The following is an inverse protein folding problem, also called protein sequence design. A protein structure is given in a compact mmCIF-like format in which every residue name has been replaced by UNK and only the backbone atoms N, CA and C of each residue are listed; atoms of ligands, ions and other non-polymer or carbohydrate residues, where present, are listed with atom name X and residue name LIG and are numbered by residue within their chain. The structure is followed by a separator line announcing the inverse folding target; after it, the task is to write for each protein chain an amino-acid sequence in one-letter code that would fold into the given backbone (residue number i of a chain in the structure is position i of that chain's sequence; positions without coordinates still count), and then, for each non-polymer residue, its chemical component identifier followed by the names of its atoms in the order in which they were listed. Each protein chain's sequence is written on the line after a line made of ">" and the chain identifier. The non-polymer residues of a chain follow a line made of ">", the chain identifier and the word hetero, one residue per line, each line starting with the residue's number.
data_IF_660158422457
#
_entry.id   IF_660158422457
#
_cell.length_a   1.000
_cell.length_b   1.000
_cell.length_c   1.000
_cell.angle_alpha   90.00
_cell.angle_beta   90.00
_cell.angle_gamma   90.00
#
_symmetry.space_group_name_H-M   'P 1'
#
loop_
_entity.id
_entity.type
_entity.pdbx_description
1 polymer ?
#
# COMPACT_ATOMS: atom_id res chain seq x y z
N UNK A 1 10.37 -8.63 -23.41
CA UNK A 1 10.49 -8.09 -22.11
C UNK A 1 8.56 -8.65 -21.33
N UNK A 2 8.94 -9.40 -20.38
CA UNK A 2 7.49 -9.53 -19.79
C UNK A 2 6.50 -8.29 -18.83
N UNK A 3 5.48 -8.84 -18.86
CA UNK A 3 4.62 -7.65 -18.91
C UNK A 3 4.21 -6.94 -17.39
N UNK A 4 4.87 -5.95 -17.42
CA UNK A 4 4.90 -5.29 -16.02
C UNK A 4 3.88 -4.72 -15.65
N UNK A 5 2.70 -4.78 -16.00
CA UNK A 5 1.21 -4.47 -15.78
C UNK A 5 1.06 -5.99 -14.65
N UNK A 6 1.40 -7.36 -15.19
CA UNK A 6 1.16 -8.34 -13.92
C UNK A 6 1.41 -7.62 -12.96
N UNK A 7 2.44 -7.68 -12.93
CA UNK A 7 3.27 -7.69 -12.03
C UNK A 7 2.47 -5.97 -10.44
N UNK A 8 2.03 -5.08 -11.34
CA UNK A 8 1.76 -4.40 -10.96
C UNK A 8 0.03 -4.10 -10.77
N UNK A 9 -0.67 -5.13 -11.26
CA UNK A 9 -1.80 -5.82 -10.66
C UNK A 9 -1.78 -6.64 -9.39
N UNK A 10 -0.37 -7.80 -9.35
CA UNK A 10 -0.94 -8.69 -8.47
C UNK A 10 -0.19 -7.77 -7.10
N UNK A 11 0.78 -6.89 -7.07
CA UNK A 11 1.35 -6.02 -5.88
C UNK A 11 0.41 -5.18 -5.13
N UNK A 12 -1.01 -4.96 -6.12
CA UNK A 12 -1.52 -4.08 -5.84
C UNK A 12 -2.49 -4.87 -4.90
N UNK A 13 -2.83 -6.03 -5.47
CA UNK A 13 -3.66 -7.25 -5.19
C UNK A 13 -3.61 -6.97 -4.17
N UNK A 14 -2.27 -8.00 -3.79
CA UNK A 14 -1.25 -8.25 -2.51
C UNK A 14 -1.19 -7.25 -0.98
N UNK A 15 -0.94 -6.26 -1.49
CA UNK A 15 -1.19 -4.80 -0.11
C UNK A 15 -2.73 -4.90 -0.09
N UNK A 16 -3.45 -5.22 -0.51
CA UNK A 16 -5.01 -4.46 -0.41
C UNK A 16 -5.63 -5.39 0.14
N UNK A 17 -5.32 -6.63 0.17
CA UNK A 17 -5.29 -7.88 0.38
C UNK A 17 -4.78 -8.78 2.08
N UNK A 18 -4.07 -8.23 2.38
CA UNK A 18 -3.12 -8.18 3.74
C UNK A 18 -3.59 -8.15 4.55
N UNK A 19 -4.04 -9.23 5.83
CA UNK A 19 -5.13 -9.94 6.52
C UNK A 19 -5.50 -8.91 7.21
N UNK A 20 -4.08 -8.44 8.15
CA UNK A 20 -4.02 -7.72 9.09
C UNK A 20 -3.19 -6.50 9.29
N UNK A 21 -2.93 -5.64 8.68
CA UNK A 21 -2.24 -4.79 9.21
C UNK A 21 -2.29 -4.33 10.54
N UNK A 22 -1.64 -4.06 11.62
CA UNK A 22 -1.26 -3.78 12.90
C UNK A 22 -2.29 -4.59 13.99
N UNK A 23 -2.20 -5.87 13.27
CA UNK A 23 -3.04 -7.41 13.58
C UNK A 23 -4.44 -6.76 13.61
N UNK A 24 -5.37 -6.00 12.87
CA UNK A 24 -6.23 -5.23 13.00
C UNK A 24 -7.13 -5.88 11.47
N UNK A 25 -7.93 -6.61 11.59
CA UNK A 25 -8.28 -6.66 9.95
C UNK A 25 -8.91 -5.48 9.11
N UNK A 26 -8.28 -6.12 7.57
CA UNK A 26 -8.69 -4.60 7.06
C UNK A 26 -10.11 -4.34 6.99
N UNK A 27 -10.95 -5.58 7.26
CA UNK A 27 -12.90 -5.18 6.98
C UNK A 27 -12.95 -4.23 8.67
N UNK A 28 -11.91 -4.22 9.40
CA UNK A 28 -12.29 -3.27 10.74
C UNK A 28 -11.33 -1.52 10.71
N UNK A 29 -11.52 -1.35 9.34
CA UNK A 29 -10.77 0.13 8.94
C UNK A 29 -12.21 0.45 8.20
N UNK A 30 -12.87 1.93 9.24
CA UNK A 30 -13.70 2.11 8.45
C UNK A 30 -13.74 3.18 7.23
N UNK A 31 -12.23 3.82 7.35
CA UNK A 31 -11.92 4.75 6.11
C UNK A 31 -10.91 4.12 5.67
N UNK A 32 -10.26 3.88 4.27
CA UNK A 32 -9.96 2.98 3.27
C UNK A 32 -9.06 4.26 2.69
N UNK A 33 -7.86 4.72 2.52
CA UNK A 33 -7.20 5.18 1.53
C UNK A 33 -6.35 4.97 0.88
N UNK A 34 -6.15 5.01 -0.96
CA UNK A 34 -5.64 4.44 -1.44
C UNK A 34 -4.61 5.53 -1.90
N UNK A 35 -3.53 5.87 -2.02
CA UNK A 35 -2.66 6.81 -2.95
C UNK A 35 -2.79 6.78 -4.93
N UNK A 36 -3.79 6.63 -5.43
CA UNK A 36 -3.65 6.36 -6.87
C UNK A 36 -2.64 6.98 -7.31
N UNK A 37 -2.02 8.12 -7.03
CA UNK A 37 -1.27 9.17 -7.96
C UNK A 37 0.40 8.80 -7.83
N UNK A 38 0.30 8.61 -6.02
CA UNK A 38 2.20 8.16 -5.81
C UNK A 38 2.45 6.86 -5.86
N UNK A 39 0.84 5.53 -6.39
CA UNK A 39 1.46 4.69 -6.65
C UNK A 39 1.89 4.86 -8.63
N UNK A 40 1.11 5.69 -9.03
CA UNK A 40 0.97 6.13 -10.62
C UNK A 40 2.54 6.29 -11.06
N UNK A 41 2.93 7.84 -10.24
CA UNK A 41 4.10 7.76 -10.48
C UNK A 41 5.19 7.48 -10.20
N UNK A 42 5.30 6.39 -8.89
CA UNK A 42 6.09 5.20 -8.72
C UNK A 42 6.07 3.83 -9.96
N UNK A 43 4.77 4.02 -10.81
CA UNK A 43 5.37 3.43 -11.56
C UNK A 43 5.77 3.80 -13.47
N UNK A 44 5.70 5.03 -13.25
CA UNK A 44 6.49 5.75 -14.12
C UNK A 44 7.38 6.09 -14.42
N UNK A 45 8.39 5.99 -13.02
CA UNK A 45 9.33 6.33 -12.38
C UNK A 45 10.34 5.23 -12.82
N UNK A 46 9.58 3.64 -12.41
CA UNK A 46 10.20 2.22 -12.85
C UNK A 46 10.35 1.71 -14.33
N UNK A 47 9.21 2.02 -15.29
CA UNK A 47 8.66 2.17 -16.75
C UNK A 47 10.08 3.19 -17.21
N UNK A 48 10.64 4.09 -16.82
CA UNK A 48 10.95 5.10 -17.14
C UNK A 48 10.14 5.42 -18.71
N UNK A 49 9.42 6.08 -18.77
CA UNK A 49 8.29 6.27 -19.50
C UNK A 49 6.64 6.21 -18.82
N UNK A 50 5.92 7.41 -19.20
CA UNK A 50 4.71 7.71 -19.33
C UNK A 50 3.87 6.53 -19.73
N UNK A 51 2.95 6.10 -18.38
CA UNK A 51 1.94 4.89 -18.86
C UNK A 51 0.82 5.62 -17.88
N UNK A 52 -0.93 5.61 -18.35
CA UNK A 52 -1.97 5.18 -17.92
C UNK A 52 -2.27 3.84 -17.61
N UNK A 53 -1.94 3.73 -16.17
CA UNK A 53 -3.05 2.09 -16.35
C UNK A 53 -3.81 2.18 -16.19
N UNK A 54 -4.76 1.02 -16.65
CA UNK A 54 -6.19 0.87 -17.02
C UNK A 54 -7.22 0.82 -15.64
N UNK A 55 -7.99 1.33 -15.23
CA UNK A 55 -8.68 1.13 -13.77
C UNK A 55 -9.03 -0.55 -13.17
N UNK A 56 -9.07 -1.10 -14.44
CA UNK A 56 -8.76 -2.45 -13.66
C UNK A 56 -7.88 -2.79 -12.85
N UNK A 57 -6.84 -1.97 -13.23
CA UNK A 57 -5.85 -2.44 -12.42
C UNK A 57 -5.51 -1.91 -10.61
N UNK A 58 -6.70 -0.84 -10.38
CA UNK A 58 -7.50 -0.53 -9.36
C UNK A 58 -8.66 -0.86 -9.12
N UNK A 59 -9.27 -1.95 -9.29
CA UNK A 59 -10.49 -2.22 -9.31
C UNK A 59 -10.60 -2.88 -8.03
N UNK A 60 -9.60 -3.58 -7.26
CA UNK A 60 -9.46 -3.77 -5.76
C UNK A 60 -9.83 -2.90 -4.84
N UNK A 61 -9.54 -1.81 -5.16
CA UNK A 61 -9.77 -0.82 -4.23
C UNK A 61 -10.62 0.16 -4.22
N UNK A 62 -11.69 -0.26 -5.55
CA UNK A 62 -13.52 0.54 -6.22
C UNK A 62 -13.60 1.66 -5.16
N UNK A 63 -13.86 0.81 -3.46
CA UNK A 63 -14.24 1.38 -2.36
C UNK A 63 -13.42 2.23 -1.73
N UNK A 64 -12.33 2.42 -1.98
CA UNK A 64 -11.45 3.05 -1.11
C UNK A 64 -11.34 5.19 -2.04
N UNK A 65 -11.08 5.67 -1.12
CA UNK A 65 -10.94 7.01 -1.32
C UNK A 65 -9.24 7.44 -2.02
N UNK A 66 -9.06 8.14 -2.89
CA UNK A 66 -7.94 8.52 -3.45
C UNK A 66 -7.24 9.70 -2.27
N UNK A 67 -6.34 8.85 -2.03
CA UNK A 67 -5.34 9.85 -1.00
C UNK A 67 -4.04 11.10 -1.30
N UNK A 68 -3.91 12.34 -1.61
CA UNK A 68 -3.14 12.76 -2.01
C UNK A 68 -1.37 12.81 -1.39
N UNK A 69 -1.65 12.99 -0.21
CA UNK A 69 -0.31 12.94 0.43
C UNK A 69 -0.48 11.84 2.20
N UNK A 70 -1.68 11.75 2.67
CA UNK A 70 -2.06 11.08 3.99
C UNK A 70 -3.72 11.16 4.53
N UNK A 71 -3.99 9.99 5.19
CA UNK A 71 -5.50 9.83 5.65
C UNK A 71 -5.38 11.56 7.10
N UNK A 72 -6.14 12.19 6.81
CA UNK A 72 -6.21 13.40 7.90
C UNK A 72 -6.67 12.32 9.21
N UNK A 73 -5.99 13.14 10.30
CA UNK A 73 -6.29 12.33 11.42
C UNK A 73 -7.67 12.75 11.70
N UNK A 74 -8.25 11.91 12.75
CA UNK A 74 -9.71 11.67 12.94
C UNK A 74 -10.47 12.50 13.61
N UNK A 75 -11.14 13.36 13.03
CA UNK A 75 -11.62 14.67 14.21
C UNK A 75 -12.51 13.95 14.51
N UNK A 76 -11.83 14.64 16.05
CA UNK A 76 -13.03 14.99 16.69
C UNK A 76 -13.78 16.16 17.12
N UNK A 77 -14.85 16.61 16.84
CA UNK A 77 -15.08 17.56 17.25
C UNK A 77 -15.07 17.79 18.72
N UNK A 78 -14.51 18.81 18.69
CA UNK A 78 -13.89 18.93 20.47
C UNK A 78 -15.13 19.39 21.66
N UNK A 79 -16.64 19.14 21.57
CA UNK A 79 -17.70 18.96 22.62
C UNK A 79 -18.03 17.45 22.43
N UNK A 80 -17.36 16.58 21.75
CA UNK A 80 -17.88 15.63 21.99
C UNK A 80 -17.08 14.38 22.57
N UNK A 81 -17.83 13.68 24.47
CA UNK A 81 -16.61 13.57 25.47
C UNK A 81 -16.76 11.74 24.68
N UNK A 82 -17.97 11.25 24.19
CA UNK A 82 -17.77 9.75 23.31
C UNK A 82 -16.92 9.27 22.05
N UNK A 83 -16.56 10.75 21.33
CA UNK A 83 -15.60 10.51 20.38
C UNK A 83 -14.55 9.24 20.49
N UNK A 84 -14.86 8.03 19.88
CA UNK A 84 -13.89 6.95 19.30
C UNK A 84 -13.33 7.66 17.80
N UNK A 85 -12.23 8.00 17.44
CA UNK A 85 -11.96 8.21 16.02
C UNK A 85 -11.89 6.79 15.57
N UNK A 86 -12.42 6.44 14.43
CA UNK A 86 -12.45 5.58 13.19
C UNK A 86 -11.13 4.88 13.03
N UNK A 87 -10.82 3.39 13.00
CA UNK A 87 -9.90 3.13 12.52
C UNK A 87 -9.53 3.31 11.10
N UNK A 88 -8.30 4.14 10.77
CA UNK A 88 -8.13 4.25 9.16
C UNK A 88 -6.81 3.78 9.05
N UNK A 89 -6.58 3.27 7.75
CA UNK A 89 -5.55 2.81 6.75
C UNK A 89 -5.52 3.75 5.28
N UNK A 90 -3.96 3.90 5.46
CA UNK A 90 -4.02 4.46 4.24
C UNK A 90 -2.60 3.72 3.19
N UNK A 91 -2.46 3.11 2.35
CA UNK A 91 -1.84 2.67 1.43
C UNK A 91 -1.40 3.47 0.30
N UNK A 92 -0.09 3.17 -0.06
CA UNK A 92 0.44 4.04 -1.48
C UNK A 92 2.11 2.85 -1.78
N UNK A 93 1.81 2.30 -3.46
CA UNK A 93 3.47 1.88 -3.45
C UNK A 93 4.15 2.80 -4.21
N UNK A 94 5.63 2.86 -3.35
CA UNK A 94 6.35 4.26 -3.55
C UNK A 94 7.31 3.96 -4.70
N UNK A 95 7.74 2.77 -4.72
CA UNK A 95 8.82 2.74 -5.46
C UNK A 95 9.24 1.19 -5.62
N UNK A 96 9.64 0.83 -6.99
CA UNK A 96 9.97 -0.44 -7.79
C UNK A 96 11.43 -0.33 -8.11
N UNK A 97 12.00 -1.36 -7.90
CA UNK A 97 13.57 -1.50 -7.88
C UNK A 97 14.32 -3.11 -8.34
N UNK A 98 14.77 -3.16 -9.66
CA UNK A 98 15.46 -4.27 -10.02
C UNK A 98 16.35 -4.72 -8.90
N UNK A 99 15.97 -5.80 -8.42
CA UNK A 99 16.51 -6.74 -7.69
C UNK A 99 17.59 -7.12 -8.15
N UNK A 100 18.97 -7.73 -7.32
CA UNK A 100 20.60 -8.41 -7.51
C UNK A 100 20.04 -9.42 -9.14
N UNK A 101 19.12 -10.16 -8.53
CA UNK A 101 19.04 -11.09 -10.11
C UNK A 101 18.52 -10.45 -11.02
N UNK A 102 18.44 -11.21 -12.30
CA UNK A 102 17.84 -10.40 -13.62
C UNK A 102 15.99 -10.62 -13.81
N UNK A 103 15.76 -11.86 -12.42
CA UNK A 103 13.92 -12.40 -12.33
C UNK A 103 13.72 -11.54 -11.07
N UNK A 104 14.76 -10.84 -10.62
CA UNK A 104 13.98 -10.46 -8.92
C UNK A 104 13.21 -8.98 -8.82
N UNK A 105 12.32 -8.56 -8.65
CA UNK A 105 11.85 -7.00 -8.51
C UNK A 105 11.80 -6.76 -6.78
N UNK A 106 12.27 -5.42 -6.28
CA UNK A 106 11.77 -5.07 -4.60
C UNK A 106 10.89 -4.36 -4.92
N UNK A 107 9.90 -4.20 -4.27
CA UNK A 107 8.62 -3.47 -4.77
C UNK A 107 8.44 -2.73 -3.36
N UNK A 108 8.57 -1.47 -3.14
CA UNK A 108 8.15 -0.52 -1.68
C UNK A 108 7.09 0.14 -1.50
N UNK A 109 6.38 -0.26 -0.51
CA UNK A 109 5.25 0.52 -0.10
C UNK A 109 5.24 1.13 1.34
N UNK A 110 4.03 2.15 1.19
CA UNK A 110 4.18 2.84 2.72
C UNK A 110 2.83 2.70 3.02
N UNK A 111 2.81 2.22 4.49
CA UNK A 111 1.14 1.92 5.38
C UNK A 111 1.03 3.07 6.37
N UNK A 112 0.28 3.94 6.48
CA UNK A 112 -0.04 4.30 7.44
C UNK A 112 -1.57 4.05 8.11
N UNK A 113 -1.47 4.14 9.14
CA UNK A 113 -2.44 3.23 9.99
C UNK A 113 -2.97 4.17 11.22
N UNK A 114 -3.84 4.72 11.39
CA UNK A 114 -4.78 4.93 12.88
C UNK A 114 -5.34 4.65 13.20
N UNK A 115 -5.10 3.78 14.39
CA UNK A 115 -6.37 2.91 15.60
C UNK A 115 -6.51 2.88 17.06
N UNK A 116 -7.48 3.19 17.54
CA UNK A 116 -7.55 3.61 19.03
C UNK A 116 -7.67 2.26 19.77
N UNK A 117 -6.68 1.34 19.58
CA UNK A 117 -6.73 0.20 20.88
C UNK A 117 -6.69 0.82 22.02
N UNK A 118 -7.69 0.73 23.16
CA UNK A 118 -7.66 1.45 24.54
C UNK A 118 -7.61 2.83 24.70
N UNK A 119 -8.46 3.69 24.18
CA UNK A 119 -8.47 5.02 24.75
C UNK A 119 -7.24 6.01 24.42
N UNK A 120 -6.62 5.40 23.36
CA UNK A 120 -5.57 6.53 22.76
C UNK A 120 -5.18 5.84 21.21
N UNK A 121 -5.28 7.44 20.47
CA UNK A 121 -5.14 7.00 18.66
C UNK A 121 -3.72 6.97 18.98
N UNK A 122 -3.16 6.11 18.57
CA UNK A 122 -1.99 5.29 17.62
C UNK A 122 -2.04 5.69 16.04
N UNK A 123 -1.04 6.55 15.95
CA UNK A 123 -0.84 6.24 14.89
C UNK A 123 0.93 6.21 14.27
N UNK A 124 0.63 4.81 13.45
CA UNK A 124 1.77 4.15 13.22
C UNK A 124 2.21 4.11 11.65
N UNK A 125 3.48 4.41 11.33
CA UNK A 125 3.89 4.78 10.05
C UNK A 125 4.73 3.34 9.84
N UNK A 126 4.51 2.71 8.78
CA UNK A 126 5.62 1.60 8.10
C UNK A 126 5.89 1.63 6.61
N UNK A 127 7.54 1.24 6.04
CA UNK A 127 7.39 1.11 4.91
C UNK A 127 8.21 -0.40 4.66
N UNK A 128 7.35 -1.07 4.31
CA UNK A 128 7.73 -2.13 3.91
C UNK A 128 8.74 -2.54 2.39
N UNK A 129 9.16 -3.61 2.06
CA UNK A 129 9.86 -3.67 0.84
C UNK A 129 9.75 -5.62 0.45
N UNK A 130 9.25 -5.52 -0.22
CA UNK A 130 8.59 -7.12 -1.03
C UNK A 130 9.83 -7.52 -1.65
N UNK A 131 10.26 -8.72 -1.78
CA UNK A 131 10.56 -9.75 -2.88
C UNK A 131 9.76 -10.09 -4.15
N UNK A 132 9.76 -10.07 -5.38
CA UNK A 132 9.19 -10.59 -6.49
C UNK A 132 10.14 -11.33 -7.25
N UNK A 133 9.86 -12.93 -7.58
CA UNK A 133 10.59 -13.10 -8.44
C UNK A 133 10.03 -13.85 -9.68
N UNK A 134 10.12 -13.78 -10.60
CA UNK A 134 10.00 -14.40 -11.94
C UNK A 134 10.13 -16.17 -11.95
N UNK A 135 9.19 -16.61 -11.84
CA UNK A 135 9.43 -18.33 -11.89
C UNK A 135 8.69 -18.84 -12.84
N UNK A 136 9.19 -19.47 -13.80
CA UNK A 136 8.18 -20.15 -14.94
C UNK A 136 7.75 -19.29 -16.22
N UNK A 137 7.99 -17.77 -15.97
CA UNK A 137 7.44 -16.63 -17.12
C UNK A 137 6.38 -16.03 -16.01
N UNK A 138 6.05 -16.02 -14.97
CA UNK A 138 5.10 -15.37 -13.87
C UNK A 138 6.14 -14.91 -12.50
N UNK A 139 4.95 -13.64 -12.40
CA UNK A 139 6.00 -12.80 -11.58
C UNK A 139 5.10 -13.68 -10.15
N UNK A 140 6.46 -14.28 -8.73
CA UNK A 140 5.86 -14.64 -7.57
C UNK A 140 6.48 -13.79 -6.34
N UNK A 141 5.07 -13.83 -5.63
CA UNK A 141 5.95 -13.35 -4.39
C UNK A 141 7.06 -14.46 -3.63
N UNK A 142 7.65 -13.58 -3.11
CA UNK A 142 8.54 -14.88 -2.42
C UNK A 142 8.79 -14.29 -0.49
N UNK A 143 9.11 -12.92 -0.30
CA UNK A 143 9.18 -12.34 0.89
C UNK A 143 9.11 -11.37 1.34
N UNK A 144 9.30 -10.80 2.59
CA UNK A 144 9.52 -9.03 2.83
C UNK A 144 11.03 -9.16 2.76
N UNK A 145 11.94 -8.26 2.77
CA UNK A 145 13.00 -7.77 2.85
C UNK A 145 12.89 -7.05 3.82
N UNK A 146 13.94 -7.45 5.09
CA UNK A 146 14.03 -6.60 6.05
C UNK A 146 14.91 -5.25 5.81
N UNK A 147 14.09 -4.37 5.68
CA UNK A 147 14.71 -3.14 5.71
C UNK A 147 15.35 -2.89 6.99
N UNK A 148 16.66 -2.85 7.35
CA UNK A 148 17.22 -2.58 8.27
C UNK A 148 17.21 -0.82 8.24
N UNK A 149 16.66 -0.26 9.13
CA UNK A 149 16.43 0.97 9.37
C UNK A 149 17.90 1.53 10.12
N UNK A 150 18.58 2.12 8.78
CA UNK A 150 19.63 3.05 9.48
C UNK A 150 19.82 3.99 10.20
#
# INVERSE_FOLDING_TARGET
>A
MPDHNDLVERVIRRIVTQDKPAAISIADFRQRAFGRQATLMAVRKYLGRDVELPASVFASVADWTDAVDKIPEPECLASDTTCTPPSTVWLAVTKFERGDLAHEMNVWYTTSFTAKPHDQVITNRYSFCERWLRIGGTWRYDGFIRVVSG
#
